data_IF_802088481015
#
_entry.id   IF_802088481015
#
_cell.length_a   1.000
_cell.length_b   1.000
_cell.length_c   1.000
_cell.angle_alpha   90.00
_cell.angle_beta   90.00
_cell.angle_gamma   90.00
#
_symmetry.space_group_name_H-M   'P 1'
#
loop_
_entity.id
_entity.type
_entity.pdbx_description
1 polymer ?
#
# COMPACT_ATOMS: atom_id res chain seq x y z
N UNK A 1 -8.44 9.10 1.93
CA UNK A 1 -9.07 7.94 1.32
C UNK A 1 -10.14 7.80 1.05
N UNK A 2 -10.78 9.23 0.12
CA UNK A 2 -11.42 9.97 -0.77
C UNK A 2 -12.22 8.83 -1.92
N UNK A 3 -11.67 8.58 -2.88
CA UNK A 3 -12.00 7.22 -3.89
C UNK A 3 -12.50 6.10 -3.24
N UNK A 4 -11.65 5.80 -2.31
CA UNK A 4 -12.12 4.41 -1.54
C UNK A 4 -13.38 4.51 -1.03
N UNK A 5 -13.97 5.81 -0.52
CA UNK A 5 -15.36 5.93 0.23
C UNK A 5 -16.25 6.27 -0.58
N UNK A 6 -15.84 6.52 -1.66
CA UNK A 6 -16.70 6.64 -3.18
C UNK A 6 -17.31 5.49 -3.49
N UNK A 7 -15.91 4.87 -3.92
CA UNK A 7 -16.69 4.06 -4.95
C UNK A 7 -16.73 2.42 -3.73
N UNK A 8 -16.46 2.53 -2.88
CA UNK A 8 -16.70 1.01 -1.87
C UNK A 8 -16.55 1.54 -0.62
N UNK A 9 -18.14 2.09 0.12
CA UNK A 9 -18.13 2.56 1.69
C UNK A 9 -17.91 1.72 2.58
N UNK A 10 -18.30 0.59 2.08
CA UNK A 10 -18.24 -0.59 3.06
C UNK A 10 -16.87 -0.69 3.61
N UNK A 11 -15.74 -1.02 2.44
CA UNK A 11 -14.32 -1.12 2.48
C UNK A 11 -13.86 0.05 3.18
N UNK A 12 -14.31 1.76 3.02
CA UNK A 12 -13.50 2.53 3.98
C UNK A 12 -14.11 2.35 5.35
N UNK A 13 -14.98 1.95 5.84
CA UNK A 13 -15.50 1.63 7.17
C UNK A 13 -14.67 0.65 7.70
N UNK A 14 -14.75 -0.54 7.05
CA UNK A 14 -13.43 -1.78 7.77
C UNK A 14 -12.30 -0.89 7.78
N UNK A 15 -11.84 0.00 6.90
CA UNK A 15 -10.32 0.54 7.37
C UNK A 15 -10.47 1.61 8.41
N UNK A 16 -11.51 2.21 8.35
CA UNK A 16 -11.64 3.33 9.17
C UNK A 16 -11.52 2.56 10.52
N UNK A 17 -12.35 1.15 10.55
CA UNK A 17 -12.57 0.56 12.48
C UNK A 17 -11.48 0.09 13.00
N UNK A 18 -10.56 -0.19 11.57
CA UNK A 18 -9.33 -1.28 11.90
C UNK A 18 -8.34 0.12 12.22
N UNK A 19 -7.83 1.35 11.98
CA UNK A 19 -7.13 2.18 12.16
C UNK A 19 -7.31 2.61 13.72
N UNK A 20 -8.94 2.83 13.97
CA UNK A 20 -8.95 2.80 15.42
C UNK A 20 -9.10 1.74 16.52
N UNK A 21 -9.09 0.38 16.17
CA UNK A 21 -8.73 -0.60 16.31
C UNK A 21 -7.03 -0.80 16.49
N UNK A 22 -6.38 -0.05 16.19
CA UNK A 22 -4.69 -0.30 15.80
C UNK A 22 -4.10 0.99 17.06
N UNK A 23 -5.25 1.83 16.60
CA UNK A 23 -4.22 3.30 17.67
C UNK A 23 -4.70 2.85 19.52
N UNK A 24 -5.92 2.44 19.27
CA UNK A 24 -6.06 1.48 20.88
C UNK A 24 -6.22 0.33 21.38
N UNK A 25 -5.36 -0.75 20.94
CA UNK A 25 -5.08 -1.83 21.15
C UNK A 25 -3.10 -1.57 21.62
N UNK A 26 -3.07 -2.06 22.52
CA UNK A 26 -1.60 -2.79 22.95
C UNK A 26 -1.49 -3.57 22.19
N UNK A 27 -0.45 -3.89 21.27
CA UNK A 27 -0.12 -5.00 20.35
C UNK A 27 1.07 -5.58 20.92
N UNK A 28 0.87 -6.88 21.08
CA UNK A 28 2.27 -7.33 21.71
C UNK A 28 2.83 -8.30 21.16
N UNK A 29 1.95 -8.28 19.76
CA UNK A 29 2.78 -9.40 18.85
C UNK A 29 3.63 -9.34 18.36
N UNK A 30 4.99 -10.13 18.58
CA UNK A 30 6.66 -10.05 18.50
C UNK A 30 6.53 -9.94 17.02
N UNK A 31 5.61 -10.36 15.88
CA UNK A 31 6.23 -10.16 14.55
C UNK A 31 5.30 -9.20 13.75
N UNK A 32 4.23 -8.35 14.68
CA UNK A 32 3.63 -7.67 13.99
C UNK A 32 4.59 -6.24 14.04
N UNK A 33 4.46 -4.91 13.34
CA UNK A 33 5.05 -3.71 13.31
C UNK A 33 4.62 -2.80 12.41
N UNK A 34 4.46 -1.76 12.71
CA UNK A 34 3.63 -0.28 12.46
C UNK A 34 4.71 0.01 11.31
N UNK A 35 4.56 0.16 9.94
CA UNK A 35 5.16 0.30 9.17
C UNK A 35 4.74 2.33 8.55
N UNK A 36 6.00 3.38 8.27
CA UNK A 36 5.72 4.60 8.37
C UNK A 36 4.87 5.03 7.13
N UNK A 37 4.24 6.11 7.29
CA UNK A 37 3.67 6.62 6.18
C UNK A 37 4.25 7.13 4.76
N UNK A 38 5.70 7.10 4.97
CA UNK A 38 6.17 6.88 3.07
C UNK A 38 5.88 5.57 2.63
N UNK A 39 6.37 4.28 3.56
CA UNK A 39 6.17 2.88 2.91
C UNK A 39 4.57 3.04 2.47
N UNK A 40 3.42 3.69 3.22
CA UNK A 40 2.04 3.19 3.23
C UNK A 40 1.53 4.35 1.68
N UNK A 41 2.33 5.51 1.94
CA UNK A 41 2.10 6.00 0.58
C UNK A 41 2.51 5.55 -0.48
N UNK A 42 4.04 5.05 -0.40
CA UNK A 42 4.45 4.05 -1.58
C UNK A 42 3.57 2.73 -1.78
N UNK A 43 3.24 2.07 -0.81
CA UNK A 43 2.67 1.05 -1.26
C UNK A 43 1.73 0.43 -2.49
N UNK A 44 0.86 2.25 -2.52
CA UNK A 44 -0.69 2.05 -3.42
C UNK A 44 -0.29 3.10 -4.62
N UNK A 45 1.26 3.29 -5.14
CA UNK A 45 1.45 4.63 -5.89
C UNK A 45 1.76 4.04 -7.06
N UNK A 46 1.78 4.89 -8.17
CA UNK A 46 1.55 4.55 -9.54
C UNK A 46 2.72 3.05 -10.00
N UNK A 47 3.51 2.76 -9.40
CA UNK A 47 4.55 2.02 -10.03
C UNK A 47 3.84 0.79 -10.15
N UNK A 48 2.44 0.48 -8.90
CA UNK A 48 1.53 -0.69 -9.10
C UNK A 48 1.13 -0.90 -10.66
N UNK A 49 0.98 0.18 -11.57
CA UNK A 49 0.64 -0.21 -12.79
C UNK A 49 1.50 -0.63 -13.90
N UNK A 50 3.24 -0.88 -13.30
CA UNK A 50 4.11 -1.18 -14.16
C UNK A 50 4.83 -2.43 -14.20
N UNK A 51 4.58 -3.13 -15.67
CA UNK A 51 4.78 -4.62 -16.00
C UNK A 51 6.58 -4.63 -15.83
N UNK A 52 7.35 -5.27 -15.32
CA UNK A 52 8.81 -5.17 -15.47
C UNK A 52 9.84 -6.21 -15.44
N UNK A 53 9.64 -7.08 -16.42
CA UNK A 53 9.96 -8.25 -15.96
C UNK A 53 11.13 -8.34 -16.38
N UNK A 54 12.26 -9.35 -15.79
CA UNK A 54 13.73 -9.43 -16.49
C UNK A 54 15.12 -8.15 -14.90
N UNK A 55 15.50 -7.76 -15.26
CA UNK A 55 16.57 -7.08 -14.24
C UNK A 55 16.77 -5.98 -14.70
N UNK A 56 17.08 -4.79 -13.89
CA UNK A 56 17.40 -3.26 -15.02
C UNK A 56 18.89 -3.46 -15.61
N UNK A 57 18.56 -2.58 -17.11
CA UNK A 57 19.03 -3.03 -17.61
C UNK A 57 19.06 -4.56 -18.57
N UNK A 58 18.34 -5.05 -18.09
CA UNK A 58 17.64 -6.52 -19.24
C UNK A 58 16.39 -6.56 -18.77
N UNK A 59 15.59 -5.87 -19.07
CA UNK A 59 14.33 -6.08 -19.44
C UNK A 59 13.84 -6.62 -20.68
N UNK A 60 12.56 -7.25 -20.66
CA UNK A 60 11.78 -7.80 -21.72
C UNK A 60 11.03 -6.71 -22.33
N UNK A 61 10.71 -5.88 -21.50
CA UNK A 61 9.64 -5.04 -22.00
C UNK A 61 10.16 -3.30 -21.84
N UNK A 62 9.74 -2.46 -22.97
CA UNK A 62 10.37 -1.48 -22.74
C UNK A 62 9.55 -0.03 -21.61
N UNK A 63 10.31 1.27 -21.44
CA UNK A 63 9.52 2.34 -20.56
C UNK A 63 9.89 1.85 -18.70
N UNK A 64 10.64 1.51 -18.67
CA UNK A 64 11.15 1.02 -17.58
C UNK A 64 12.64 2.19 -16.98
N UNK A 65 12.79 3.14 -17.39
CA UNK A 65 13.81 4.10 -16.84
C UNK A 65 13.54 4.30 -15.22
N UNK A 66 12.32 4.25 -14.93
CA UNK A 66 11.95 4.60 -13.66
C UNK A 66 11.88 3.74 -13.06
N UNK A 67 12.10 2.62 -13.45
CA UNK A 67 11.47 1.17 -12.43
C UNK A 67 12.54 0.03 -12.96
#
# INVERSE_FOLDING_TARGET
MEYVKQSDPEVFQAIKGEIDRENNTLELIASENFVSKAVLQTAGCVLTNKYAEGYPAKRYSGGCEWV
#
